data_IF_575288302789
#
_entry.id   IF_575288302789
#
_cell.length_a   1.000
_cell.length_b   1.000
_cell.length_c   1.000
_cell.angle_alpha   90.00
_cell.angle_beta   90.00
_cell.angle_gamma   90.00
#
_symmetry.space_group_name_H-M   'P 1'
#
loop_
_entity.id
_entity.type
_entity.pdbx_description
1 polymer ?
#
# COMPACT_ATOMS: atom_id res chain seq x y z
N UNK A 1 -17.35 6.00 18.03
CA UNK A 1 -16.92 4.72 18.20
C UNK A 1 -16.26 3.94 17.54
N UNK A 2 -16.31 3.96 15.68
CA UNK A 2 -15.81 2.96 15.17
C UNK A 2 -14.38 2.93 14.98
N UNK A 3 -14.16 3.87 15.78
CA UNK A 3 -12.03 4.27 15.60
C UNK A 3 -11.39 3.30 16.25
N UNK A 4 -11.23 2.66 17.08
CA UNK A 4 -10.44 1.99 18.28
C UNK A 4 -10.99 0.22 17.82
N UNK A 5 -12.03 -0.61 17.49
CA UNK A 5 -12.18 -1.38 16.62
C UNK A 5 -11.49 -1.75 15.20
N UNK A 6 -11.49 -0.93 14.45
CA UNK A 6 -10.85 -1.19 13.60
C UNK A 6 -9.21 -0.95 13.52
N UNK A 7 -8.60 -0.69 14.85
CA UNK A 7 -7.26 -0.68 15.17
C UNK A 7 -6.97 -2.40 15.74
N UNK A 8 -7.86 -2.10 16.72
CA UNK A 8 -8.25 -3.77 17.55
C UNK A 8 -7.77 -5.14 16.30
N UNK A 9 -8.97 -4.73 15.43
CA UNK A 9 -8.78 -5.68 14.42
C UNK A 9 -7.47 -6.00 13.19
N UNK A 10 -6.74 -4.84 13.26
CA UNK A 10 -5.46 -4.65 12.50
C UNK A 10 -4.24 -5.26 13.57
N UNK A 11 -4.13 -5.05 14.85
CA UNK A 11 -3.51 -5.95 15.30
C UNK A 11 -3.57 -7.09 15.60
N UNK A 12 -4.63 -7.68 15.68
CA UNK A 12 -5.05 -9.29 15.53
C UNK A 12 -4.42 -9.70 14.11
N UNK A 13 -4.98 -8.81 13.42
CA UNK A 13 -4.37 -9.28 11.97
C UNK A 13 -3.36 -9.74 11.94
N UNK A 14 -2.38 -8.33 12.40
CA UNK A 14 -0.63 -8.19 12.31
C UNK A 14 -0.09 -9.23 12.92
N UNK A 15 -0.58 -9.85 14.13
CA UNK A 15 -0.22 -10.64 15.11
C UNK A 15 -0.44 -12.10 14.53
N UNK A 16 -1.86 -12.73 13.63
CA UNK A 16 -1.76 -13.51 13.11
C UNK A 16 -0.92 -13.88 11.40
N UNK A 17 -0.23 -12.80 11.02
CA UNK A 17 1.12 -12.77 10.06
C UNK A 17 2.03 -13.21 10.70
N UNK A 18 2.37 -13.03 11.94
CA UNK A 18 4.03 -13.00 12.49
C UNK A 18 4.49 -11.63 12.65
N UNK A 19 3.81 -10.64 12.64
CA UNK A 19 4.56 -9.23 12.99
C UNK A 19 4.62 -8.66 14.53
N UNK A 20 5.34 -8.42 14.85
CA UNK A 20 5.86 -8.67 16.32
C UNK A 20 6.30 -7.47 16.67
N UNK A 21 6.16 -7.00 17.91
CA UNK A 21 7.54 -5.40 18.78
C UNK A 21 7.92 -6.27 20.18
N UNK A 22 7.59 -7.64 20.08
CA UNK A 22 8.41 -8.09 21.58
C UNK A 22 9.89 -8.95 21.46
N UNK A 23 10.35 -8.78 22.18
CA UNK A 23 12.10 -9.52 21.99
C UNK A 23 11.70 -10.99 21.05
N UNK A 24 13.29 -10.91 20.15
CA UNK A 24 13.10 -12.39 19.70
C UNK A 24 13.39 -13.41 21.09
N UNK A 25 13.61 -13.24 21.77
CA UNK A 25 13.33 -14.45 22.85
C UNK A 25 12.72 -14.81 23.09
N UNK A 26 11.28 -14.00 23.70
CA UNK A 26 10.33 -14.30 24.25
C UNK A 26 8.78 -14.31 23.35
N UNK A 27 9.32 -14.11 21.84
CA UNK A 27 8.60 -14.32 21.56
C UNK A 27 7.67 -15.50 20.84
N UNK A 28 5.97 -15.64 21.23
CA UNK A 28 4.95 -16.50 20.89
C UNK A 28 4.82 -16.49 19.95
N UNK A 29 4.03 -16.93 19.02
CA UNK A 29 3.14 -16.80 17.45
C UNK A 29 1.97 -16.09 17.92
N UNK A 30 1.75 -15.54 19.04
CA UNK A 30 0.26 -14.60 19.90
C UNK A 30 0.81 -13.41 19.88
N UNK A 31 2.63 -12.93 20.01
CA UNK A 31 2.64 -11.74 20.53
C UNK A 31 2.59 -10.98 18.85
N UNK A 32 1.79 -9.66 18.96
CA UNK A 32 1.38 -8.94 18.21
C UNK A 32 2.06 -7.63 18.57
N UNK A 33 1.36 -6.49 18.61
CA UNK A 33 1.78 -5.10 18.97
C UNK A 33 1.47 -4.69 20.48
N UNK A 34 2.10 -4.09 21.20
CA UNK A 34 2.42 -3.67 22.58
C UNK A 34 3.01 -3.96 23.62
N UNK A 35 4.15 -4.59 23.04
CA UNK A 35 5.25 -4.41 23.92
C UNK A 35 6.27 -3.04 24.08
N UNK A 36 6.61 -2.95 22.78
CA UNK A 36 7.25 -1.60 22.17
C UNK A 36 6.34 -0.18 21.71
N UNK A 37 5.91 -1.13 20.75
CA UNK A 37 4.82 -0.17 20.08
C UNK A 37 3.62 -0.07 20.25
N UNK A 38 2.27 1.15 19.99
CA UNK A 38 1.30 0.94 20.13
C UNK A 38 0.78 1.83 19.18
N UNK A 39 -0.68 1.14 18.22
CA UNK A 39 -0.96 2.33 17.40
C UNK A 39 -1.92 3.86 17.53
N UNK A 40 -1.33 4.58 17.93
CA UNK A 40 -1.74 6.10 18.30
C UNK A 40 -1.75 7.03 16.80
N UNK A 41 -2.95 7.97 16.95
CA UNK A 41 -3.27 8.89 16.31
C UNK A 41 -2.53 10.30 16.16
N UNK A 42 -1.81 10.96 15.51
CA UNK A 42 -1.05 12.28 15.64
C UNK A 42 -1.49 13.16 14.49
N UNK A 43 -2.87 14.00 15.08
CA UNK A 43 -3.59 14.95 14.17
C UNK A 43 -2.71 15.89 13.83
N UNK A 44 -1.89 16.42 14.27
CA UNK A 44 -0.50 17.66 13.92
C UNK A 44 0.74 17.00 13.50
N UNK A 45 0.76 15.62 13.42
CA UNK A 45 1.80 15.08 12.70
C UNK A 45 1.17 14.00 11.13
N UNK A 46 0.59 13.79 10.70
CA UNK A 46 -0.27 13.66 9.54
C UNK A 46 -1.29 12.28 9.68
N UNK A 47 -1.52 12.27 11.29
CA UNK A 47 -2.34 11.39 11.40
C UNK A 47 -2.06 10.05 12.19
N UNK A 48 -3.08 8.74 11.81
CA UNK A 48 -2.41 7.53 12.36
C UNK A 48 -0.57 7.41 12.39
N UNK A 49 -0.01 6.18 13.03
CA UNK A 49 1.19 6.39 13.70
C UNK A 49 1.38 4.90 14.71
N UNK A 50 2.89 4.95 14.91
CA UNK A 50 3.21 4.43 16.25
C UNK A 50 3.93 5.41 16.85
N UNK A 51 3.25 5.00 18.43
CA UNK A 51 3.64 5.71 19.77
C UNK A 51 4.95 4.34 20.42
N UNK A 52 5.76 5.21 20.84
CA UNK A 52 6.49 3.74 22.03
C UNK A 52 5.81 4.10 22.95
N UNK A 53 5.42 2.77 23.69
CA UNK A 53 4.54 2.14 24.61
C UNK A 53 5.60 1.60 26.28
N UNK A 54 6.83 2.42 25.94
CA UNK A 54 8.32 2.13 26.86
C UNK A 54 9.18 2.74 26.45
N UNK A 55 9.87 2.81 27.32
CA UNK A 55 11.50 3.98 26.77
C UNK A 55 12.13 2.68 25.92
N UNK A 56 12.74 3.59 24.26
CA UNK A 56 13.55 2.74 23.67
C UNK A 56 14.80 2.67 23.27
N UNK A 57 15.41 2.21 23.23
CA UNK A 57 16.86 2.50 22.81
C UNK A 57 17.39 2.61 21.93
N UNK A 58 18.60 3.30 21.08
CA UNK A 58 19.30 3.54 19.95
C UNK A 58 19.79 1.84 19.91
N UNK A 59 19.56 1.49 17.94
CA UNK A 59 19.84 0.64 17.88
C UNK A 59 19.08 -0.82 18.46
N UNK A 60 18.03 -0.75 19.12
CA UNK A 60 17.10 -1.60 19.43
C UNK A 60 15.78 -2.29 18.68
N UNK A 61 15.39 -3.29 18.06
CA UNK A 61 14.55 -4.25 17.61
C UNK A 61 13.52 -3.93 18.08
N UNK A 62 12.68 -2.52 17.35
CA UNK A 62 11.40 -2.53 17.68
C UNK A 62 10.14 -2.96 17.55
N UNK A 63 10.79 -3.48 15.83
CA UNK A 63 9.77 -4.08 15.11
C UNK A 63 10.19 -5.60 14.34
N UNK A 64 8.97 -6.31 13.74
CA UNK A 64 9.21 -7.28 12.81
C UNK A 64 8.37 -7.44 11.96
N UNK A 65 8.49 -7.45 10.65
CA UNK A 65 7.51 -7.77 9.71
C UNK A 65 8.00 -9.14 8.81
N UNK A 66 7.51 -10.34 9.27
CA UNK A 66 7.71 -11.43 8.06
C UNK A 66 7.69 -10.73 6.56
N UNK A 67 8.28 -11.64 5.46
CA UNK A 67 8.47 -11.18 4.05
C UNK A 67 6.37 -11.93 3.44
N UNK A 68 6.38 -12.60 4.52
CA UNK A 68 4.96 -13.05 3.70
C UNK A 68 3.59 -12.69 4.24
N UNK A 69 3.94 -11.36 5.22
CA UNK A 69 3.07 -10.66 5.65
C UNK A 69 2.80 -9.24 4.26
N UNK A 70 4.03 -9.52 3.33
CA UNK A 70 4.34 -8.28 2.46
C UNK A 70 3.47 -8.46 1.23
N UNK A 71 2.65 -7.31 0.88
CA UNK A 71 2.07 -7.18 -0.16
C UNK A 71 3.49 -6.85 -1.32
N UNK A 72 3.24 -7.63 -2.66
CA UNK A 72 4.71 -7.59 -2.98
C UNK A 72 4.02 -8.73 -4.90
N UNK A 73 5.51 -8.06 -5.47
CA UNK A 73 5.63 -9.07 -6.70
C UNK A 73 5.62 -10.34 -6.48
N UNK A 74 5.98 -10.76 -5.47
CA UNK A 74 6.17 -12.03 -5.31
C UNK A 74 4.63 -12.89 -4.69
N UNK A 75 4.01 -12.19 -3.98
CA UNK A 75 2.27 -12.43 -3.26
C UNK A 75 1.70 -12.22 -5.00
N UNK A 76 1.61 -11.75 -5.62
CA UNK A 76 1.31 -11.40 -7.20
C UNK A 76 1.31 -12.48 -7.31
N UNK A 77 2.43 -13.29 -7.85
CA UNK A 77 2.71 -14.04 -8.75
C UNK A 77 2.54 -15.25 -7.92
N UNK A 78 2.40 -15.27 -6.75
CA UNK A 78 1.79 -16.52 -6.40
C UNK A 78 -0.28 -16.67 -5.93
N UNK A 79 -0.64 -15.48 -6.29
CA UNK A 79 -1.98 -15.52 -6.69
C UNK A 79 -2.17 -16.24 -8.05
N UNK A 80 -3.01 -17.29 -8.09
CA UNK A 80 -3.82 -18.42 -9.25
C UNK A 80 -4.06 -17.73 -10.35
N UNK A 81 -4.75 -16.46 -10.16
CA UNK A 81 -5.75 -15.27 -11.22
C UNK A 81 -4.27 -14.83 -11.54
N UNK A 82 -3.93 -13.95 -10.60
CA UNK A 82 -2.63 -13.20 -11.26
C UNK A 82 -1.00 -13.54 -11.84
N UNK A 83 -1.06 -14.81 -11.62
CA UNK A 83 0.15 -15.61 -12.09
C UNK A 83 -0.33 -15.74 -13.26
N UNK A 84 -1.42 -16.48 -13.54
CA UNK A 84 -1.79 -16.90 -15.05
C UNK A 84 -2.07 -15.71 -16.03
N UNK A 85 -2.38 -14.41 -15.28
CA UNK A 85 -2.55 -13.58 -16.19
C UNK A 85 -1.13 -12.45 -16.65
N UNK A 86 0.12 -12.25 -15.43
CA UNK A 86 1.21 -11.96 -15.75
C UNK A 86 2.26 -12.82 -16.92
N UNK A 87 1.89 -14.05 -16.84
CA UNK A 87 2.73 -14.80 -18.12
C UNK A 87 2.23 -14.72 -19.45
N UNK A 88 1.09 -13.06 -19.79
CA UNK A 88 0.53 -13.20 -20.96
C UNK A 88 1.22 -11.38 -20.84
N UNK A 89 1.75 -10.84 -19.54
CA UNK A 89 1.91 -9.43 -19.98
C UNK A 89 3.49 -9.53 -19.21
N UNK A 90 4.62 -9.72 -20.16
CA UNK A 90 5.69 -9.24 -19.91
C UNK A 90 6.35 -8.04 -19.72
N UNK A 91 5.81 -6.74 -20.21
CA UNK A 91 6.35 -5.69 -20.04
C UNK A 91 5.80 -5.31 -18.97
N UNK A 92 5.16 -5.29 -18.24
CA UNK A 92 4.70 -4.74 -16.78
C UNK A 92 5.98 -4.09 -15.75
N UNK A 93 5.62 -3.13 -16.07
CA UNK A 93 6.56 -2.67 -14.17
C UNK A 93 6.19 -3.33 -13.49
N UNK A 94 7.11 -3.28 -12.07
CA UNK A 94 6.63 -3.96 -10.98
C UNK A 94 5.54 -2.93 -9.89
N UNK A 95 5.68 -1.60 -10.31
CA UNK A 95 4.34 -0.80 -10.08
C UNK A 95 3.37 -0.83 -10.72
N UNK A 96 2.91 -1.08 -11.97
CA UNK A 96 1.69 -1.75 -12.68
C UNK A 96 1.42 -3.31 -11.97
N UNK A 97 2.25 -4.02 -11.94
CA UNK A 97 1.74 -5.03 -11.16
C UNK A 97 1.32 -4.94 -9.20
N UNK A 98 2.02 -4.42 -9.16
CA UNK A 98 1.45 -3.65 -7.43
C UNK A 98 0.40 -3.23 -7.44
N UNK A 99 0.27 -2.53 -8.35
CA UNK A 99 -1.10 -1.42 -8.60
C UNK A 99 -2.31 -2.30 -8.66
N UNK A 100 -2.04 -3.49 -9.49
CA UNK A 100 -3.47 -4.04 -10.07
C UNK A 100 -3.42 -5.27 -8.95
N UNK A 101 -2.27 -5.56 -8.02
CA UNK A 101 -2.48 -6.43 -7.08
C UNK A 101 -3.34 -5.51 -6.11
N UNK A 102 -3.18 -4.76 -5.76
CA UNK A 102 -3.12 -3.92 -4.54
C UNK A 102 -5.56 -3.89 -5.03
N UNK A 103 -5.56 -3.16 -6.33
CA UNK A 103 -7.10 -3.13 -6.46
C UNK A 103 -7.87 -4.36 -6.70
N UNK A 104 -7.02 -5.86 -6.88
CA UNK A 104 -7.38 -7.32 -6.85
C UNK A 104 -7.72 -7.55 -5.63
N UNK A 105 -7.01 -6.83 -4.46
CA UNK A 105 -7.36 -7.44 -3.10
C UNK A 105 -8.50 -6.45 -2.56
N UNK A 106 -8.32 -5.05 -3.15
CA UNK A 106 -8.96 -3.81 -2.77
C UNK A 106 -10.33 -4.23 -3.23
N UNK A 107 -10.51 -5.26 -4.33
CA UNK A 107 -11.84 -5.84 -5.00
C UNK A 107 -12.48 -7.15 -4.49
N UNK A 108 -11.52 -7.62 -3.37
CA UNK A 108 -12.11 -9.18 -2.66
C UNK A 108 -13.07 -8.11 -1.34
N UNK A 109 -12.40 -7.49 -1.24
CA UNK A 109 -12.61 -6.82 0.04
C UNK A 109 -12.92 -7.67 1.62
N UNK A 110 -13.58 -7.94 2.43
CA UNK A 110 -13.90 -8.63 3.08
C UNK A 110 -12.86 -10.26 3.04
N UNK A 111 -12.98 -10.50 2.30
CA UNK A 111 -12.64 -11.43 1.73
C UNK A 111 -11.24 -11.43 1.30
N UNK A 112 -10.59 -11.03 1.01
CA UNK A 112 -9.11 -10.50 1.13
C UNK A 112 -8.40 -10.93 2.79
N UNK A 113 -7.18 -11.61 1.94
CA UNK A 113 -6.43 -11.63 3.49
C UNK A 113 -5.64 -10.29 4.04
N UNK A 114 -5.56 -9.62 2.91
CA UNK A 114 -4.77 -7.79 3.64
C UNK A 114 -6.11 -6.83 3.85
N UNK A 115 -7.30 -7.40 3.80
CA UNK A 115 -8.49 -6.70 4.36
C UNK A 115 -8.57 -5.83 5.56
N UNK A 116 -8.00 -6.45 6.66
CA UNK A 116 -7.54 -5.36 8.13
C UNK A 116 -6.99 -4.21 7.51
N UNK A 117 -5.31 -4.32 6.91
CA UNK A 117 -4.52 -3.41 6.51
C UNK A 117 -5.07 -2.62 5.33
N UNK A 118 -5.73 -2.81 4.55
CA UNK A 118 -6.34 -2.32 3.29
C UNK A 118 -7.16 -1.22 3.79
N UNK A 119 -8.17 -1.58 4.84
CA UNK A 119 -8.99 -0.61 5.35
C UNK A 119 -8.52 0.48 5.79
N UNK A 120 -7.68 0.47 6.62
CA UNK A 120 -6.32 2.12 7.02
C UNK A 120 -5.36 2.48 6.36
N UNK A 121 -5.53 2.21 4.78
CA UNK A 121 -5.31 3.60 3.77
C UNK A 121 -5.99 4.18 3.61
N UNK A 122 -5.07 5.53 3.06
CA UNK A 122 -5.81 6.56 2.76
C UNK A 122 -6.70 6.57 2.12
N UNK A 123 -8.15 6.91 2.26
CA UNK A 123 -8.75 7.12 1.01
C UNK A 123 -8.98 8.13 -0.26
N UNK A 124 -7.81 8.82 -0.21
CA UNK A 124 -7.92 9.86 -1.11
C UNK A 124 -5.85 10.33 -1.08
N UNK A 125 -5.68 10.36 -2.04
CA UNK A 125 -4.16 11.26 -2.16
C UNK A 125 -4.29 12.53 -2.83
N UNK A 126 -3.47 13.68 -2.69
CA UNK A 126 -3.32 14.73 -3.20
C UNK A 126 -1.94 14.70 -3.68
N UNK A 127 -1.85 14.13 -5.05
CA UNK A 127 -0.88 13.86 -5.75
C UNK A 127 -1.19 14.50 -7.22
N UNK A 128 0.34 14.99 -7.57
CA UNK A 128 0.21 15.58 -8.85
C UNK A 128 -0.57 14.99 -10.37
N UNK A 129 -0.44 13.59 -10.10
CA UNK A 129 -1.59 12.64 -10.93
C UNK A 129 -3.38 13.05 -11.06
N UNK A 130 -3.51 13.49 -9.60
CA UNK A 130 -5.03 14.19 -9.13
C UNK A 130 -5.26 15.54 -9.92
N UNK A 131 -4.25 16.64 -10.41
CA UNK A 131 -4.38 17.41 -10.63
C UNK A 131 -5.28 17.56 -12.07
N UNK A 132 -6.21 18.78 -11.90
CA UNK A 132 -7.03 18.86 -12.86
C UNK A 132 -6.58 19.81 -14.00
N UNK A 133 -7.09 20.10 -15.04
CA UNK A 133 -6.12 21.56 -15.83
C UNK A 133 -6.00 22.81 -15.09
N UNK A 134 -7.26 23.21 -14.22
CA UNK A 134 -7.38 24.19 -13.01
C UNK A 134 -6.24 23.99 -12.63
N UNK A 135 -5.60 23.34 -12.21
CA UNK A 135 -4.55 22.87 -10.60
C UNK A 135 -3.34 22.92 -11.21
N UNK A 136 -3.17 22.66 -12.33
CA UNK A 136 -1.90 22.61 -12.95
C UNK A 136 -1.76 24.48 -13.58
N UNK A 137 -2.59 24.95 -14.22
CA UNK A 137 -2.32 26.13 -14.42
C UNK A 137 -2.26 27.09 -13.06
N UNK A 138 -2.87 26.68 -12.18
CA UNK A 138 -2.80 27.96 -10.74
C UNK A 138 -1.34 27.56 -9.93
N UNK A 139 -0.36 26.54 -10.67
CA UNK A 139 0.83 26.62 -10.30
C UNK A 139 1.65 27.80 -10.88
N UNK A 140 2.96 28.70 -9.87
CA UNK A 140 3.08 29.62 -10.27
C UNK A 140 4.05 29.92 -11.44
N UNK A 141 4.90 28.36 -11.29
CA UNK A 141 6.26 28.47 -12.16
C UNK A 141 6.15 27.35 -13.10
N UNK A 142 6.44 27.44 -13.91
CA UNK A 142 6.96 27.18 -15.20
C UNK A 142 7.06 25.63 -15.32
N UNK A 143 8.26 24.94 -14.48
CA UNK A 143 8.71 24.08 -14.08
C UNK A 143 7.88 23.32 -13.75
N UNK A 144 7.27 23.64 -12.31
CA UNK A 144 5.98 23.06 -11.77
C UNK A 144 5.06 22.72 -12.08
N UNK A 145 4.69 23.47 -13.32
CA UNK A 145 3.25 22.89 -14.12
C UNK A 145 3.95 22.21 -15.43
N UNK A 146 5.11 22.23 -16.04
CA UNK A 146 5.56 20.67 -16.71
C UNK A 146 5.85 19.90 -15.53
N UNK A 147 6.15 19.46 -14.49
CA UNK A 147 6.45 18.89 -13.84
C UNK A 147 4.78 17.69 -13.79
N UNK A 148 4.15 18.74 -13.48
CA UNK A 148 2.63 18.19 -12.81
C UNK A 148 2.28 17.39 -14.53
N UNK A 149 1.99 18.39 -15.40
CA UNK A 149 1.41 17.63 -16.81
C UNK A 149 2.35 16.13 -16.99
N UNK A 150 4.04 16.17 -16.87
CA UNK A 150 4.50 15.09 -17.25
C UNK A 150 3.85 13.94 -15.83
N UNK A 151 3.55 14.46 -14.70
CA UNK A 151 3.35 13.12 -13.74
C UNK A 151 1.99 12.70 -13.87
N UNK A 152 0.54 13.76 -14.59
CA UNK A 152 -0.36 13.20 -15.19
C UNK A 152 -0.20 12.03 -16.80
N UNK A 153 0.29 12.92 -17.69
CA UNK A 153 0.80 11.66 -18.66
C UNK A 153 1.62 10.46 -18.54
N UNK A 154 2.00 10.73 -17.48
CA UNK A 154 2.97 9.57 -17.16
C UNK A 154 1.96 8.04 -16.20
N UNK A 155 1.03 8.78 -15.31
CA UNK A 155 0.14 8.31 -14.22
C UNK A 155 -0.94 8.02 -15.69
N UNK A 156 -1.57 8.08 -16.90
CA UNK A 156 -2.54 7.94 -18.00
C UNK A 156 -1.65 6.47 -18.97
N UNK A 157 -0.43 6.82 -19.31
CA UNK A 157 0.79 5.66 -19.43
C UNK A 157 0.71 4.25 -19.08
N UNK A 158 0.49 4.76 -17.79
CA UNK A 158 1.41 3.50 -16.71
C UNK A 158 -0.26 2.90 -16.92
N UNK A 159 -1.64 3.34 -16.62
CA UNK A 159 -3.12 2.86 -16.64
C UNK A 159 -3.08 2.08 -17.49
N UNK A 160 -2.61 2.90 -18.76
CA UNK A 160 -2.93 2.23 -20.67
C UNK A 160 -2.28 0.57 -20.46
N UNK A 161 -1.13 1.32 -20.30
CA UNK A 161 -0.27 -0.03 -20.64
C UNK A 161 -0.95 -1.37 -19.37
N UNK A 162 -1.58 -1.10 -18.15
CA UNK A 162 -2.03 -1.73 -17.24
C UNK A 162 -3.56 -2.74 -17.25
N UNK A 163 -3.89 -1.84 -18.54
CA UNK A 163 -5.41 -1.86 -18.84
C UNK A 163 -5.46 -3.66 -19.31
N UNK A 164 -4.61 -3.73 -20.09
CA UNK A 164 -4.68 -5.28 -20.96
C UNK A 164 -5.05 -6.82 -19.47
N UNK A 165 -4.54 -5.97 -18.84
CA UNK A 165 -3.76 -7.05 -17.69
C UNK A 165 -5.08 -7.09 -16.49
N UNK A 166 -5.73 -5.68 -16.29
CA UNK A 166 -6.74 -5.71 -15.41
C UNK A 166 -8.32 -6.31 -15.76
N UNK A 167 -8.26 -6.14 -17.22
CA UNK A 167 -9.29 -7.05 -18.12
C UNK A 167 -9.05 -8.01 -17.99
N UNK A 168 -7.76 -8.87 -18.06
CA UNK A 168 -8.14 -10.24 -18.40
C UNK A 168 -8.36 -10.87 -16.52
N UNK A 169 -8.07 -10.21 -15.34
CA UNK A 169 -8.16 -10.48 -14.07
C UNK A 169 -10.03 -10.42 -13.82
N UNK A 170 -10.54 -10.06 -14.98
CA UNK A 170 -11.65 -9.91 -15.06
C UNK A 170 -12.63 -8.61 -13.41
N UNK A 171 -11.21 -7.60 -13.32
CA UNK A 171 -11.66 -7.04 -12.24
C UNK A 171 -12.45 -5.89 -12.33
N UNK A 172 -13.52 -6.06 -11.27
CA UNK A 172 -14.68 -5.49 -11.25
C UNK A 172 -14.99 -3.69 -11.76
N UNK A 173 -16.08 -3.22 -12.70
CA UNK A 173 -15.79 -2.19 -13.26
C UNK A 173 -15.44 -0.78 -12.57
N UNK A 174 -16.22 -0.68 -10.99
CA UNK A 174 -15.10 0.30 -10.07
C UNK A 174 -14.12 0.37 -10.18
N UNK A 175 -13.20 -0.63 -9.98
CA UNK A 175 -11.87 -0.74 -9.96
C UNK A 175 -11.12 -0.72 -10.78
N UNK A 176 -11.64 -0.70 -12.06
CA UNK A 176 -11.39 -0.57 -13.69
C UNK A 176 -11.17 1.14 -14.17
N UNK A 177 -11.22 2.11 -13.46
CA UNK A 177 -11.08 3.37 -13.71
C UNK A 177 -10.51 4.39 -13.72
N UNK A 178 -9.70 5.15 -13.85
CA UNK A 178 -8.19 5.98 -13.77
C UNK A 178 -8.59 6.40 -12.38
N UNK A 179 -9.91 6.97 -11.65
CA UNK A 179 -9.38 7.15 -10.02
C UNK A 179 -8.83 6.23 -9.77
N UNK A 180 -9.65 5.07 -9.90
CA UNK A 180 -9.29 3.89 -8.82
C UNK A 180 -7.53 3.46 -9.25
N UNK A 181 -7.13 3.75 -10.02
CA UNK A 181 -5.38 3.48 -10.77
C UNK A 181 -4.53 4.70 -10.10
N UNK A 182 -5.19 5.74 -9.85
CA UNK A 182 -4.56 7.06 -9.23
C UNK A 182 -4.34 6.56 -7.81
N UNK A 183 -5.30 5.91 -7.18
CA UNK A 183 -5.46 5.74 -5.87
C UNK A 183 -4.12 4.63 -5.47
N UNK A 184 -4.28 3.64 -6.46
CA UNK A 184 -3.61 2.08 -5.98
C UNK A 184 -1.86 3.01 -6.46
N UNK A 185 -2.12 3.55 -7.58
CA UNK A 185 -0.28 3.80 -7.94
C UNK A 185 0.30 5.04 -6.73
N UNK A 186 -0.61 5.99 -6.31
CA UNK A 186 -0.41 6.70 -5.16
C UNK A 186 -0.03 5.87 -3.87
N UNK A 187 -0.90 4.88 -3.85
CA UNK A 187 -0.46 4.04 -2.61
C UNK A 187 0.84 3.24 -3.03
N UNK A 188 1.12 2.68 -3.67
CA UNK A 188 2.36 2.16 -4.18
C UNK A 188 3.61 3.11 -4.04
N UNK A 189 3.22 4.37 -5.03
CA UNK A 189 4.54 5.39 -4.64
C UNK A 189 4.51 6.01 -3.03
N UNK A 190 3.84 5.79 -2.33
CA UNK A 190 4.07 6.50 -0.80
C UNK A 190 4.55 5.13 0.16
N UNK A 191 3.98 4.23 -0.34
CA UNK A 191 3.95 2.84 0.70
C UNK A 191 4.98 1.64 -0.02
N UNK A 192 5.64 1.55 -1.11
CA UNK A 192 6.32 0.94 -1.50
C UNK A 192 7.58 0.82 -0.73
N UNK A 193 8.42 -0.21 -0.49
CA UNK A 193 9.98 -0.28 -0.26
C UNK A 193 10.44 -0.95 -1.23
N UNK A 194 11.97 -0.54 -1.79
CA UNK A 194 12.31 -1.34 -2.74
C UNK A 194 13.70 -1.77 -1.60
N UNK A 195 13.75 -3.13 -1.13
CA UNK A 195 14.68 -3.29 -0.40
C UNK A 195 16.01 -3.12 -0.92
N UNK A 196 17.08 -2.36 0.12
CA UNK A 196 18.10 -2.32 -0.20
C UNK A 196 19.37 -3.61 -0.54
N UNK A 197 19.32 -4.15 -1.72
CA UNK A 197 20.26 -5.61 -2.02
C UNK A 197 21.52 -4.89 -1.16
N UNK A 198 21.61 -4.98 -0.52
CA UNK A 198 23.32 -5.62 0.20
C UNK A 198 24.16 -6.21 -1.01
N UNK A 199 24.83 -5.35 -1.32
CA UNK A 199 25.83 -6.12 -2.35
C UNK A 199 27.48 -6.76 -1.41
#
# INVERSE_FOLDING_TARGET
MSGNENCEDLSRWAASKGISDAPRESATTSDGLGHSLVVANFPDAGGRGLAASRNLKEGELILRVPKSALMSVLSAKADPLLSTALARHPCLSSAQILAVHLLNEAAKGKSSTWSPYLIHLPRIYHTLPYFVANDVQALQVEEARWVAEKAIEKAVMDWEGAKGFMHEISLRRRFMSFKAWLWASATVSFYSYSPCTLG
#
